data_IF_091257188213
#
_entry.id   IF_091257188213
#
_cell.length_a   1.000
_cell.length_b   1.000
_cell.length_c   1.000
_cell.angle_alpha   90.00
_cell.angle_beta   90.00
_cell.angle_gamma   90.00
#
_symmetry.space_group_name_H-M   'P 1'
#
loop_
_entity.id
_entity.type
_entity.pdbx_description
1 polymer ?
#
# COMPACT_ATOMS: atom_id res chain seq x y z
N UNK A 1 -12.08 -34.84 83.09
CA UNK A 1 -12.74 -34.99 81.43
C UNK A 1 -12.52 -33.74 80.66
N UNK A 2 -12.34 -33.26 79.38
CA UNK A 2 -11.19 -34.46 78.88
C UNK A 2 -10.36 -32.89 77.87
N UNK A 3 -8.82 -33.53 77.67
CA UNK A 3 -8.13 -32.99 76.87
C UNK A 3 -8.81 -31.88 75.62
N UNK A 4 -8.30 -30.57 75.65
CA UNK A 4 -8.40 -29.94 74.55
C UNK A 4 -7.21 -29.82 73.95
N UNK A 5 -6.26 -30.86 73.52
CA UNK A 5 -5.61 -30.63 72.37
C UNK A 5 -5.49 -29.98 70.98
N UNK A 6 -5.39 -28.78 70.67
CA UNK A 6 -4.85 -27.75 69.41
C UNK A 6 -4.45 -28.64 68.66
N UNK A 7 -5.08 -29.53 67.40
CA UNK A 7 -4.47 -29.72 66.20
C UNK A 7 -4.21 -28.60 65.21
N UNK A 8 -3.11 -28.04 65.42
CA UNK A 8 -2.54 -27.66 64.29
C UNK A 8 -2.46 -27.96 62.91
N UNK A 9 -3.28 -28.56 62.20
CA UNK A 9 -3.34 -28.74 60.60
C UNK A 9 -1.78 -27.60 60.24
N UNK A 10 -0.80 -28.44 59.90
CA UNK A 10 0.31 -27.46 59.32
C UNK A 10 0.32 -27.55 57.71
N UNK A 11 -0.36 -26.17 57.24
CA UNK A 11 0.04 -25.79 55.89
C UNK A 11 0.70 -26.70 55.08
N UNK A 12 1.09 -27.08 54.44
CA UNK A 12 2.84 -27.15 53.70
C UNK A 12 3.02 -25.62 52.99
N UNK A 13 4.18 -25.15 53.18
CA UNK A 13 4.91 -24.02 53.69
C UNK A 13 5.26 -24.19 51.17
N UNK A 14 4.19 -23.33 50.61
CA UNK A 14 3.89 -22.66 49.26
C UNK A 14 5.16 -22.16 48.67
N UNK A 15 6.30 -22.29 49.76
CA UNK A 15 7.51 -21.12 48.59
C UNK A 15 8.57 -21.70 48.82
N UNK A 16 8.46 -23.24 48.50
CA UNK A 16 9.82 -24.14 48.19
C UNK A 16 9.57 -25.23 47.04
N UNK A 17 8.19 -25.11 46.33
CA UNK A 17 8.05 -25.76 44.60
C UNK A 17 8.93 -25.28 43.31
N UNK A 18 9.84 -25.87 42.98
CA UNK A 18 10.49 -26.05 41.79
C UNK A 18 9.97 -26.18 40.64
N UNK A 19 10.02 -24.92 39.75
CA UNK A 19 9.26 -25.07 38.05
C UNK A 19 10.05 -26.34 37.40
N UNK A 20 8.46 -27.16 37.52
CA UNK A 20 9.13 -28.58 36.95
C UNK A 20 9.77 -28.74 35.21
N UNK A 21 9.82 -27.05 34.26
CA UNK A 21 10.30 -27.10 33.02
C UNK A 21 11.66 -26.46 33.35
N UNK A 22 12.35 -25.28 34.40
CA UNK A 22 13.35 -24.95 34.15
C UNK A 22 14.30 -24.77 35.68
N UNK A 23 13.37 -26.00 36.94
CA UNK A 23 13.79 -25.82 37.98
C UNK A 23 13.88 -24.45 39.28
N UNK A 24 13.77 -23.27 38.45
CA UNK A 24 13.79 -22.21 39.27
C UNK A 24 12.82 -21.93 40.03
N UNK A 25 12.41 -21.17 40.85
CA UNK A 25 11.21 -20.93 41.51
C UNK A 25 9.86 -21.44 41.19
N UNK A 26 9.66 -22.14 41.43
CA UNK A 26 7.83 -22.21 40.72
C UNK A 26 6.94 -21.03 41.46
N UNK A 27 6.24 -19.91 40.62
CA UNK A 27 5.07 -18.85 41.10
C UNK A 27 3.66 -19.25 41.52
N UNK A 28 3.39 -20.85 40.98
CA UNK A 28 2.14 -21.49 41.18
C UNK A 28 1.72 -22.45 40.02
N UNK A 29 0.61 -23.12 39.91
CA UNK A 29 0.28 -23.84 38.73
C UNK A 29 -0.06 -22.89 37.27
N UNK A 30 0.39 -23.26 36.51
CA UNK A 30 0.16 -22.96 35.13
C UNK A 30 -0.28 -23.27 34.19
N UNK A 31 -1.30 -23.50 33.32
CA UNK A 31 -1.47 -24.70 31.96
C UNK A 31 -1.60 -25.85 32.80
N UNK A 32 -1.37 -26.21 33.86
CA UNK A 32 -1.46 -27.67 34.64
C UNK A 32 -0.44 -28.10 34.93
N UNK A 33 0.39 -27.74 35.03
CA UNK A 33 1.66 -28.06 35.25
C UNK A 33 2.46 -26.65 36.12
N UNK A 34 3.07 -26.69 37.75
CA UNK A 34 3.83 -25.83 38.06
C UNK A 34 5.21 -25.72 38.10
N UNK A 35 4.73 -23.90 37.79
CA UNK A 35 5.57 -23.45 36.67
C UNK A 35 6.18 -22.01 37.32
N UNK A 36 7.40 -21.38 36.97
CA UNK A 36 7.46 -20.13 36.63
C UNK A 36 7.26 -19.22 35.94
N UNK A 37 6.65 -17.73 35.88
CA UNK A 37 5.96 -17.20 35.17
C UNK A 37 6.73 -16.99 33.60
N UNK A 38 8.28 -17.02 34.01
CA UNK A 38 8.43 -16.93 32.74
C UNK A 38 8.22 -18.26 31.75
N UNK A 39 7.89 -19.32 32.15
CA UNK A 39 7.79 -20.87 31.68
C UNK A 39 6.23 -20.86 31.24
N UNK A 40 5.64 -20.11 32.02
CA UNK A 40 4.18 -19.91 31.67
C UNK A 40 4.22 -19.05 30.23
N UNK A 41 4.83 -17.58 30.39
CA UNK A 41 4.65 -16.86 29.18
C UNK A 41 5.10 -17.44 27.89
N UNK A 42 6.39 -18.06 28.03
CA UNK A 42 6.65 -18.81 26.83
C UNK A 42 6.18 -19.49 26.18
N UNK A 43 5.51 -20.73 27.09
CA UNK A 43 4.31 -21.76 26.68
C UNK A 43 3.09 -21.09 25.55
N UNK A 44 2.62 -19.93 26.51
CA UNK A 44 1.49 -18.79 25.84
C UNK A 44 2.06 -18.65 24.29
N UNK A 45 2.99 -17.96 24.16
CA UNK A 45 3.75 -17.64 23.25
C UNK A 45 3.81 -18.54 21.96
N UNK A 46 4.18 -19.89 22.26
CA UNK A 46 4.63 -20.78 20.97
C UNK A 46 3.48 -21.18 20.90
N UNK A 47 2.50 -21.78 21.52
CA UNK A 47 1.35 -22.27 21.16
C UNK A 47 0.59 -21.26 20.83
N UNK A 48 0.07 -20.46 20.68
CA UNK A 48 -0.28 -19.19 19.73
C UNK A 48 -0.02 -18.71 18.62
N UNK A 49 1.42 -19.20 18.54
CA UNK A 49 2.42 -18.37 17.23
C UNK A 49 1.51 -18.87 16.11
N UNK A 50 1.56 -17.99 15.14
CA UNK A 50 1.43 -18.53 13.87
C UNK A 50 2.46 -18.52 12.48
N UNK A 51 3.50 -18.88 13.41
CA UNK A 51 4.97 -19.12 12.72
C UNK A 51 4.71 -20.88 12.80
N UNK A 52 5.94 -21.37 11.72
CA UNK A 52 6.53 -22.93 11.90
C UNK A 52 6.69 -23.32 13.70
N UNK A 53 6.15 -23.80 14.03
CA UNK A 53 6.92 -24.71 15.55
C UNK A 53 8.49 -25.04 15.32
N UNK A 54 8.80 -24.64 16.37
CA UNK A 54 10.30 -24.21 16.35
C UNK A 54 11.22 -25.70 16.13
N UNK A 55 12.63 -25.82 15.92
CA UNK A 55 13.38 -27.34 15.28
C UNK A 55 14.21 -27.26 16.79
N UNK A 56 14.82 -28.44 16.66
CA UNK A 56 15.85 -28.62 17.76
C UNK A 56 17.24 -28.26 16.87
N UNK A 57 17.83 -26.78 17.44
CA UNK A 57 19.12 -26.87 16.62
C UNK A 57 20.15 -27.91 16.85
N UNK A 58 20.04 -28.74 17.67
CA UNK A 58 20.93 -29.87 18.06
C UNK A 58 21.23 -31.20 17.72
N UNK A 59 19.47 -31.57 17.22
CA UNK A 59 18.79 -32.76 16.16
C UNK A 59 18.86 -33.67 17.59
N UNK A 60 19.39 -33.54 18.49
CA UNK A 60 19.42 -34.53 19.82
C UNK A 60 17.94 -34.81 20.60
N UNK A 61 17.19 -33.67 20.85
CA UNK A 61 16.22 -33.78 21.24
C UNK A 61 16.08 -33.72 22.65
N UNK A 62 17.21 -33.44 23.45
CA UNK A 62 17.54 -33.88 25.05
C UNK A 62 18.53 -32.55 25.41
N UNK A 63 18.21 -30.94 24.49
CA UNK A 63 18.89 -30.04 25.71
C UNK A 63 18.44 -29.74 27.08
N UNK A 64 19.06 -29.32 27.64
CA UNK A 64 18.21 -28.57 29.43
C UNK A 64 18.43 -27.63 29.68
N UNK A 65 18.25 -27.06 30.69
CA UNK A 65 18.08 -25.57 30.65
C UNK A 65 19.24 -25.65 31.48
N UNK A 66 19.86 -24.36 31.72
CA UNK A 66 21.51 -24.06 32.72
C UNK A 66 20.66 -23.77 33.66
N UNK A 67 21.96 -23.58 34.44
CA UNK A 67 21.81 -23.54 36.02
C UNK A 67 20.55 -22.25 36.65
N UNK A 68 20.36 -21.35 35.60
CA UNK A 68 19.64 -19.87 35.80
C UNK A 68 18.48 -20.47 35.25
N UNK A 69 17.89 -21.59 34.73
CA UNK A 69 16.98 -22.05 34.37
C UNK A 69 16.33 -21.44 32.65
N UNK A 70 17.77 -21.12 31.84
CA UNK A 70 17.69 -20.24 30.67
C UNK A 70 17.54 -21.58 29.41
N UNK A 71 16.61 -21.60 28.69
CA UNK A 71 17.14 -22.70 27.60
C UNK A 71 17.40 -22.12 25.96
N UNK A 72 18.49 -22.94 25.67
CA UNK A 72 19.28 -22.39 24.09
C UNK A 72 18.16 -23.02 23.08
N UNK A 73 17.29 -24.01 23.53
CA UNK A 73 16.30 -24.93 22.36
C UNK A 73 14.61 -24.19 22.79
N UNK A 74 14.55 -23.86 22.27
CA UNK A 74 12.95 -23.68 22.05
C UNK A 74 12.13 -24.66 21.97
N UNK A 75 12.26 -25.55 20.86
CA UNK A 75 11.59 -27.05 20.82
C UNK A 75 11.55 -27.66 21.96
N UNK A 76 13.03 -28.15 22.19
CA UNK A 76 12.93 -28.80 23.83
C UNK A 76 12.15 -28.03 24.57
N UNK A 77 12.44 -27.35 24.72
CA UNK A 77 11.56 -26.45 25.99
C UNK A 77 10.24 -26.50 26.04
N UNK A 78 9.47 -26.44 24.81
CA UNK A 78 8.27 -26.33 24.66
C UNK A 78 8.05 -28.17 24.58
N UNK A 79 8.89 -29.35 24.29
CA UNK A 79 8.13 -30.53 23.93
C UNK A 79 8.16 -30.43 25.86
N UNK A 80 9.93 -30.29 26.33
CA UNK A 80 8.82 -30.79 28.32
C UNK A 80 7.65 -29.70 29.01
N UNK A 81 7.35 -28.65 28.03
CA UNK A 81 5.89 -27.95 28.93
C UNK A 81 5.01 -29.15 28.34
N UNK A 82 4.80 -29.62 26.86
CA UNK A 82 3.89 -30.69 26.81
C UNK A 82 4.18 -31.94 27.75
N UNK A 83 4.90 -32.49 27.98
CA UNK A 83 5.59 -33.77 28.86
C UNK A 83 5.22 -33.48 30.38
N UNK A 84 5.59 -32.37 30.53
CA UNK A 84 4.60 -31.95 31.97
C UNK A 84 2.87 -31.76 32.01
N UNK A 85 2.16 -31.56 31.11
CA UNK A 85 0.28 -31.42 31.23
C UNK A 85 0.63 -30.15 31.14
N UNK A 86 1.57 -29.52 30.38
CA UNK A 86 0.95 -28.06 29.73
C UNK A 86 -0.06 -28.16 28.86
N UNK A 87 -1.18 -27.13 29.14
CA UNK A 87 -2.78 -27.89 27.97
C UNK A 87 -3.25 -26.04 28.22
N UNK A 88 -3.64 -25.94 26.62
CA UNK A 88 -4.56 -24.43 26.78
C UNK A 88 -5.62 -24.66 27.43
N UNK A 89 -6.47 -25.80 27.48
CA UNK A 89 -7.76 -26.42 27.97
C UNK A 89 -7.76 -26.45 29.35
N UNK A 90 -6.38 -26.42 29.85
CA UNK A 90 -6.52 -26.07 31.68
C UNK A 90 -6.08 -24.72 32.08
N UNK A 91 -6.68 -23.84 31.36
CA UNK A 91 -6.66 -22.72 31.59
C UNK A 91 -7.63 -22.38 32.60
N UNK A 92 -7.07 -22.23 34.27
CA UNK A 92 -8.20 -21.64 35.57
C UNK A 92 -8.17 -20.17 35.19
N UNK A 93 -8.81 -19.62 34.98
CA UNK A 93 -9.94 -18.61 34.68
C UNK A 93 -10.31 -17.66 36.23
N UNK A 94 -10.01 -18.49 37.39
CA UNK A 94 -10.29 -17.60 38.40
C UNK A 94 -9.19 -18.07 39.93
N UNK A 95 -7.82 -17.50 39.42
CA UNK A 95 -7.22 -16.85 40.58
C UNK A 95 -7.13 -15.44 40.62
N UNK A 96 -7.51 -15.12 41.79
CA UNK A 96 -7.47 -13.95 42.76
C UNK A 96 -8.38 -13.39 42.85
N UNK A 97 -9.13 -13.61 44.34
CA UNK A 97 -9.94 -12.82 44.78
C UNK A 97 -9.21 -11.46 45.22
N UNK A 98 -8.44 -10.23 44.40
CA UNK A 98 -7.96 -9.31 44.92
C UNK A 98 -9.20 -8.46 45.75
N UNK A 99 -9.26 -7.79 46.95
CA UNK A 99 -10.38 -7.51 47.67
C UNK A 99 -10.37 -6.26 47.28
N UNK A 100 -9.34 -5.90 45.87
CA UNK A 100 -9.44 -4.52 45.34
C UNK A 100 -10.95 -4.00 44.46
N UNK A 101 -11.27 -5.53 43.77
CA UNK A 101 -12.12 -5.73 42.88
C UNK A 101 -13.57 -5.71 43.59
N UNK A 102 -14.09 -5.68 44.34
CA UNK A 102 -15.53 -5.11 45.55
C UNK A 102 -15.61 -4.27 45.52
N UNK A 103 -14.55 -3.40 46.21
CA UNK A 103 -14.10 -1.81 46.49
C UNK A 103 -14.28 -1.22 44.88
N UNK A 104 -13.70 -1.61 44.29
CA UNK A 104 -13.76 -1.08 42.73
C UNK A 104 -15.27 -1.00 42.05
N UNK A 105 -15.77 -2.42 42.01
CA UNK A 105 -17.20 -2.36 41.42
C UNK A 105 -17.98 -1.69 42.31
N UNK A 106 -17.77 -1.78 43.57
CA UNK A 106 -18.88 -0.52 44.88
C UNK A 106 -18.34 1.17 44.27
N UNK A 107 -17.50 1.39 43.58
CA UNK A 107 -16.99 2.82 43.47
C UNK A 107 -17.35 3.16 42.20
N UNK A 108 -17.53 2.19 40.95
CA UNK A 108 -17.90 2.56 39.68
C UNK A 108 -19.57 1.89 39.55
N UNK A 109 -19.93 1.47 40.39
CA UNK A 109 -21.34 1.59 40.49
C UNK A 109 -22.19 2.70 40.94
N UNK A 110 -21.02 3.24 42.38
CA UNK A 110 -21.79 4.72 42.84
C UNK A 110 -21.42 5.91 41.73
N UNK A 111 -20.08 5.93 41.07
CA UNK A 111 -19.46 6.55 40.06
C UNK A 111 -20.39 6.90 38.56
N UNK A 112 -21.25 5.37 38.73
CA UNK A 112 -22.44 5.31 37.69
C UNK A 112 -23.74 6.09 37.86
N UNK A 113 -23.79 6.06 39.50
CA UNK A 113 -25.52 6.92 39.56
C UNK A 113 -25.26 8.04 40.00
N UNK A 114 -23.89 8.58 40.19
CA UNK A 114 -23.73 10.44 40.58
C UNK A 114 -23.47 10.91 39.10
N UNK A 115 -23.05 10.82 37.92
CA UNK A 115 -22.16 11.23 36.71
C UNK A 115 -23.81 10.64 35.50
N UNK A 116 -25.24 11.60 36.07
CA UNK A 116 -25.45 11.72 35.17
C UNK A 116 -25.23 13.03 33.85
N UNK A 117 -23.95 12.89 33.29
CA UNK A 117 -23.50 13.68 32.36
C UNK A 117 -22.06 12.31 31.92
N UNK A 118 -21.85 11.55 31.03
CA UNK A 118 -21.11 11.31 30.06
C UNK A 118 -21.08 12.15 29.48
N UNK A 119 -19.44 13.35 29.09
CA UNK A 119 -19.17 14.32 28.25
C UNK A 119 -20.31 13.85 27.23
N UNK A 120 -21.27 14.82 26.38
CA UNK A 120 -21.79 14.08 25.29
C UNK A 120 -20.81 14.30 24.22
N UNK A 121 -20.37 13.20 23.53
CA UNK A 121 -19.61 13.40 22.30
C UNK A 121 -20.37 14.18 21.34
N UNK A 122 -19.69 14.84 20.27
CA UNK A 122 -20.30 15.44 19.28
C UNK A 122 -21.03 15.09 19.03
N UNK A 123 -21.30 13.22 18.63
CA UNK A 123 -21.84 12.58 17.92
C UNK A 123 -23.35 12.40 18.44
N UNK A 124 -23.15 12.62 19.85
CA UNK A 124 -24.47 12.54 20.26
C UNK A 124 -24.95 13.72 20.87
N UNK A 125 -24.28 15.01 20.74
CA UNK A 125 -24.87 16.56 20.81
C UNK A 125 -25.61 16.93 19.54
N UNK A 126 -25.21 15.99 18.62
CA UNK A 126 -25.25 16.61 17.08
C UNK A 126 -26.48 15.37 16.64
N UNK A 127 -26.14 14.05 17.37
CA UNK A 127 -27.48 12.97 16.80
C UNK A 127 -26.26 11.88 16.17
N UNK A 128 -25.38 12.52 15.03
CA UNK A 128 -24.93 12.05 14.09
C UNK A 128 -23.60 11.34 14.66
N UNK A 129 -22.93 10.58 13.65
CA UNK A 129 -21.53 10.13 14.01
C UNK A 129 -20.78 11.39 13.15
N UNK A 130 -19.16 11.27 14.01
CA UNK A 130 -18.23 12.18 13.44
C UNK A 130 -17.99 12.58 12.24
N UNK A 131 -17.93 11.17 11.65
CA UNK A 131 -17.67 11.02 10.44
C UNK A 131 -18.79 11.27 9.18
N UNK A 132 -20.21 10.90 9.89
CA UNK A 132 -21.46 12.09 9.46
C UNK A 132 -21.51 13.34 9.36
N UNK A 133 -20.58 14.12 10.27
CA UNK A 133 -20.61 15.33 10.31
C UNK A 133 -20.11 16.20 8.83
N UNK A 134 -20.20 15.43 7.84
CA UNK A 134 -20.83 16.03 6.22
C UNK A 134 -21.57 16.19 6.82
N UNK A 135 -22.54 17.62 7.29
CA UNK A 135 -23.89 18.12 6.84
C UNK A 135 -23.84 18.07 5.80
N UNK A 136 -24.55 16.92 5.20
CA UNK A 136 -25.37 17.44 3.86
C UNK A 136 -25.89 18.85 3.87
N UNK A 137 -25.50 20.24 4.11
CA UNK A 137 -25.54 21.43 3.84
C UNK A 137 -27.03 21.17 2.73
N UNK A 138 -27.73 21.17 3.25
CA UNK A 138 -29.33 21.35 2.36
C UNK A 138 -28.63 21.77 0.71
N UNK A 139 -28.49 20.57 0.26
CA UNK A 139 -27.72 20.95 -1.01
C UNK A 139 -28.71 22.10 -2.21
N UNK A 140 -27.86 23.13 -1.71
CA UNK A 140 -28.71 24.44 -2.84
C UNK A 140 -29.33 23.81 -3.93
N UNK A 141 -30.33 24.24 -4.03
CA UNK A 141 -31.35 23.64 -5.23
C UNK A 141 -31.27 23.78 -6.49
N UNK A 142 -29.74 24.82 -6.95
CA UNK A 142 -29.16 25.14 -7.85
C UNK A 142 -28.06 24.83 -8.30
N UNK A 143 -27.52 23.23 -8.07
CA UNK A 143 -26.12 22.79 -8.21
C UNK A 143 -25.95 23.51 -9.77
N UNK A 144 -24.68 24.67 -9.65
CA UNK A 144 -23.66 24.24 -11.22
C UNK A 144 -22.79 23.67 -10.33
N UNK A 145 -23.34 21.81 -11.87
CA UNK A 145 -22.16 20.83 -12.22
C UNK A 145 -21.34 21.69 -13.11
N UNK A 146 -19.91 20.83 -12.96
CA UNK A 146 -18.91 21.43 -13.94
C UNK A 146 -18.48 20.63 -15.04
N UNK A 147 -18.89 20.99 -16.11
CA UNK A 147 -18.71 20.02 -17.56
C UNK A 147 -17.31 19.85 -18.09
N UNK A 148 -16.77 19.15 -17.96
CA UNK A 148 -15.05 18.85 -18.72
C UNK A 148 -15.53 18.25 -20.11
N UNK A 149 -15.49 18.93 -21.47
CA UNK A 149 -15.68 18.33 -22.57
C UNK A 149 -14.05 17.93 -22.83
N UNK A 150 -14.02 16.41 -23.03
CA UNK A 150 -12.74 16.29 -23.60
C UNK A 150 -13.01 15.74 -25.18
N UNK A 151 -14.10 15.73 -25.67
CA UNK A 151 -14.66 15.30 -26.80
C UNK A 151 -13.65 15.50 -28.33
N UNK A 152 -13.18 16.97 -28.46
CA UNK A 152 -12.24 17.28 -29.44
C UNK A 152 -10.63 16.82 -29.04
N UNK A 153 -10.50 16.96 -27.62
CA UNK A 153 -9.24 16.07 -27.59
C UNK A 153 -9.18 14.04 -27.52
N UNK A 154 -10.56 14.17 -27.41
CA UNK A 154 -10.24 12.66 -28.04
C UNK A 154 -10.40 12.14 -29.33
N UNK A 155 -10.81 12.84 -30.35
CA UNK A 155 -10.97 12.83 -31.68
C UNK A 155 -9.80 13.12 -32.24
N UNK A 156 -8.59 14.24 -31.38
CA UNK A 156 -7.45 14.29 -32.21
C UNK A 156 -6.69 13.01 -31.51
N UNK A 157 -6.57 12.57 -30.28
CA UNK A 157 -6.08 11.56 -30.05
C UNK A 157 -6.50 9.98 -30.81
N UNK A 158 -7.43 10.01 -31.18
CA UNK A 158 -8.14 9.04 -32.28
C UNK A 158 -7.47 9.18 -33.62
N UNK A 159 -7.13 10.16 -34.36
CA UNK A 159 -6.10 10.50 -35.36
C UNK A 159 -4.80 10.37 -34.84
N UNK A 160 -4.27 10.86 -34.10
CA UNK A 160 -2.99 9.94 -33.60
C UNK A 160 -2.56 8.95 -33.30
N UNK A 161 -3.56 7.85 -32.94
CA UNK A 161 -3.20 6.29 -32.94
C UNK A 161 -3.91 5.61 -34.29
N UNK A 162 -4.02 6.54 -34.95
CA UNK A 162 -4.15 5.59 -36.52
C UNK A 162 -2.95 5.95 -37.37
N UNK A 163 -2.33 7.40 -36.89
CA UNK A 163 -1.39 7.47 -37.89
C UNK A 163 0.06 7.03 -37.17
N UNK A 164 1.14 6.25 -38.02
CA UNK A 164 2.15 6.73 -38.00
C UNK A 164 2.89 8.01 -37.42
N UNK A 165 3.25 8.18 -36.06
CA UNK A 165 3.45 9.26 -35.22
C UNK A 165 4.12 10.55 -35.98
N UNK A 166 3.73 11.13 -36.81
CA UNK A 166 4.45 11.92 -37.90
C UNK A 166 4.60 13.95 -37.28
N UNK A 167 3.54 14.07 -36.30
CA UNK A 167 2.94 15.17 -36.09
C UNK A 167 3.75 15.64 -34.49
N UNK A 168 4.08 16.98 -34.47
CA UNK A 168 4.93 17.91 -33.80
C UNK A 168 3.85 18.18 -32.44
N UNK A 169 4.85 17.81 -31.06
CA UNK A 169 4.44 18.29 -29.91
C UNK A 169 5.95 18.74 -29.05
N UNK A 170 5.58 19.46 -28.28
CA UNK A 170 7.48 19.78 -27.62
C UNK A 170 8.40 19.13 -27.87
N UNK A 171 7.81 17.73 -27.70
CA UNK A 171 8.40 16.73 -27.51
C UNK A 171 8.29 15.65 -28.57
N UNK A 172 8.25 15.68 -29.98
CA UNK A 172 8.60 14.07 -30.66
C UNK A 172 9.19 13.54 -30.21
N UNK A 173 8.78 12.16 -30.37
CA UNK A 173 9.49 10.84 -30.09
C UNK A 173 11.01 10.48 -31.29
N UNK A 174 12.12 10.18 -30.47
CA UNK A 174 12.93 10.44 -31.41
C UNK A 174 13.11 9.55 -32.60
N UNK A 175 12.19 8.39 -32.78
CA UNK A 175 11.97 7.22 -33.45
C UNK A 175 11.41 8.18 -34.97
N UNK A 176 10.66 9.32 -34.85
CA UNK A 176 9.68 9.46 -36.09
C UNK A 176 11.38 10.62 -37.09
N UNK A 177 12.04 10.43 -36.62
CA UNK A 177 12.98 11.65 -37.10
C UNK A 177 14.10 10.72 -37.85
N UNK A 178 14.33 9.24 -37.16
CA UNK A 178 15.96 9.22 -37.21
C UNK A 178 15.82 7.16 -37.38
N UNK A 179 16.36 7.27 -38.57
CA UNK A 179 16.26 5.26 -39.61
C UNK A 179 17.01 5.14 -38.56
N UNK A 180 18.14 5.41 -37.86
CA UNK A 180 19.04 4.76 -36.87
C UNK A 180 18.33 4.28 -35.66
N UNK A 181 17.52 4.60 -35.41
CA UNK A 181 16.30 4.71 -33.88
C UNK A 181 15.64 3.63 -34.19
N UNK A 182 15.38 3.72 -35.15
CA UNK A 182 14.16 2.50 -35.39
C UNK A 182 14.67 1.39 -36.02
N UNK A 183 16.11 1.17 -36.81
CA UNK A 183 16.88 0.16 -37.00
C UNK A 183 17.38 -0.75 -35.52
N UNK A 184 17.65 0.48 -34.33
CA UNK A 184 17.77 0.15 -33.15
C UNK A 184 16.84 -0.66 -32.05
N UNK A 185 15.83 -0.18 -32.68
CA UNK A 185 14.60 -0.44 -31.86
C UNK A 185 13.94 -1.77 -32.31
N UNK A 186 14.16 -2.57 -33.16
CA UNK A 186 14.29 -4.01 -33.86
C UNK A 186 15.03 -4.49 -33.91
N UNK A 187 16.04 -4.73 -32.98
CA UNK A 187 17.05 -5.13 -32.07
C UNK A 187 16.52 -5.70 -30.83
N UNK A 188 15.79 -4.62 -30.39
CA UNK A 188 15.43 -4.76 -29.09
C UNK A 188 14.23 -5.22 -28.60
N UNK A 189 14.19 -6.33 -27.79
CA UNK A 189 13.03 -6.36 -27.49
C UNK A 189 11.82 -5.52 -26.69
N UNK A 190 10.08 -6.36 -26.29
CA UNK A 190 9.17 -5.37 -26.27
C UNK A 190 9.36 -4.81 -24.81
N UNK A 191 10.06 -5.12 -24.42
CA UNK A 191 10.18 -4.69 -23.06
C UNK A 191 11.51 -3.52 -22.68
N UNK A 192 12.34 -4.01 -23.69
CA UNK A 192 13.58 -3.03 -23.99
C UNK A 192 12.87 -1.68 -24.88
N UNK A 193 12.38 -1.98 -25.53
CA UNK A 193 11.53 -1.47 -26.28
C UNK A 193 10.57 0.04 -25.73
N UNK A 194 9.66 -0.18 -24.88
CA UNK A 194 8.92 0.48 -24.27
C UNK A 194 9.90 0.94 -22.72
N UNK A 195 11.18 0.18 -22.39
CA UNK A 195 12.12 1.03 -21.30
C UNK A 195 12.68 2.29 -22.64
N UNK A 196 13.13 2.14 -23.41
CA UNK A 196 13.77 3.18 -24.47
C UNK A 196 12.99 4.01 -24.43
N UNK A 197 11.42 4.30 -25.02
CA UNK A 197 10.24 5.19 -25.08
C UNK A 197 10.46 5.71 -23.19
N UNK A 198 10.43 5.20 -22.26
CA UNK A 198 10.41 5.62 -20.97
C UNK A 198 11.67 6.78 -20.97
N UNK A 199 13.01 5.93 -20.86
CA UNK A 199 14.33 7.43 -21.20
C UNK A 199 14.23 7.84 -21.70
N UNK A 200 13.29 8.10 -23.23
CA UNK A 200 13.11 9.07 -24.37
C UNK A 200 12.68 10.27 -23.66
N UNK A 201 11.09 9.85 -23.05
CA UNK A 201 10.15 10.73 -22.07
C UNK A 201 11.18 11.55 -20.90
N UNK A 202 11.97 10.88 -20.11
CA UNK A 202 12.54 11.28 -19.18
C UNK A 202 14.05 12.27 -19.65
N UNK A 203 14.04 11.89 -20.77
CA UNK A 203 15.60 12.94 -21.31
C UNK A 203 15.04 14.70 -21.32
N UNK A 204 13.61 15.13 -21.41
CA UNK A 204 13.32 16.30 -21.28
C UNK A 204 13.61 16.34 -19.82
N UNK A 205 13.57 15.79 -18.77
CA UNK A 205 13.15 16.42 -17.10
C UNK A 205 13.86 17.40 -16.96
N UNK A 206 13.53 18.56 -16.42
CA UNK A 206 14.54 19.75 -15.75
C UNK A 206 15.39 19.26 -14.19
N UNK A 207 16.19 19.35 -14.38
CA UNK A 207 17.13 19.10 -12.94
C UNK A 207 16.63 20.77 -11.76
N UNK A 208 16.66 21.64 -12.42
CA UNK A 208 15.31 22.85 -11.59
C UNK A 208 14.18 23.13 -11.63
N UNK A 209 12.97 22.73 -10.90
CA UNK A 209 12.02 22.94 -11.17
C UNK A 209 10.96 23.91 -10.57
N UNK A 210 9.96 24.70 -11.31
CA UNK A 210 9.12 25.20 -10.82
C UNK A 210 7.90 24.89 -9.51
N UNK A 211 8.10 25.70 -8.29
CA UNK A 211 7.41 25.04 -7.35
C UNK A 211 5.88 25.61 -7.38
N UNK A 212 4.76 24.77 -8.17
CA UNK A 212 3.30 25.23 -8.19
C UNK A 212 2.99 25.43 -6.80
N UNK A 213 2.34 26.90 -6.71
CA UNK A 213 1.72 27.45 -5.29
C UNK A 213 0.22 27.29 -5.25
N UNK A 214 -0.39 26.98 -6.77
CA UNK A 214 -2.11 26.99 -6.96
C UNK A 214 -2.22 25.78 -8.12
N UNK A 215 -2.79 24.85 -7.95
CA UNK A 215 -3.43 23.68 -8.58
C UNK A 215 -4.15 24.40 -9.26
N UNK A 216 -4.58 24.70 -10.35
CA UNK A 216 -6.27 25.11 -11.11
C UNK A 216 -6.53 23.80 -12.15
N UNK A 217 -7.93 24.14 -12.35
CA UNK A 217 -8.78 23.32 -13.15
C UNK A 217 -8.12 23.10 -14.38
N UNK A 218 -7.11 24.54 -15.03
CA UNK A 218 -6.71 24.19 -16.20
C UNK A 218 -5.10 23.61 -16.01
N UNK A 219 -4.39 23.57 -14.90
CA UNK A 219 -3.56 23.11 -14.61
C UNK A 219 -3.39 21.18 -14.50
N UNK A 220 -4.77 21.13 -13.86
CA UNK A 220 -5.11 19.73 -13.83
C UNK A 220 -5.16 19.03 -15.38
N UNK A 221 -6.08 19.71 -15.90
CA UNK A 221 -6.70 19.22 -17.60
C UNK A 221 -5.55 19.25 -18.47
N UNK A 222 -4.77 20.32 -18.66
CA UNK A 222 -3.75 19.78 -19.53
C UNK A 222 -2.39 18.75 -19.04
N UNK A 223 -2.33 18.82 -17.94
CA UNK A 223 -1.84 17.71 -17.19
C UNK A 223 -2.45 16.49 -17.43
N UNK A 224 -3.55 15.78 -17.52
CA UNK A 224 -4.47 15.40 -17.94
C UNK A 224 -3.96 14.45 -19.51
N UNK A 225 -4.40 15.85 -20.42
CA UNK A 225 -4.27 15.60 -21.91
C UNK A 225 -2.45 15.09 -22.02
N UNK A 226 -1.73 16.47 -21.50
CA UNK A 226 -0.37 15.35 -21.79
C UNK A 226 0.22 14.34 -21.11
N UNK A 227 -0.40 13.84 -20.22
CA UNK A 227 0.05 12.46 -19.55
C UNK A 227 -0.86 11.45 -20.76
N UNK A 228 -1.86 11.83 -21.18
CA UNK A 228 -2.44 10.39 -22.10
C UNK A 228 -2.51 10.51 -23.66
N UNK A 229 -1.91 11.48 -23.99
CA UNK A 229 -0.77 11.71 -25.25
C UNK A 229 0.76 10.73 -25.23
N UNK A 230 1.41 11.49 -24.09
CA UNK A 230 2.48 11.07 -23.27
C UNK A 230 2.74 9.22 -23.49
N UNK A 231 1.65 8.36 -23.15
CA UNK A 231 1.25 7.21 -22.81
C UNK A 231 0.83 6.25 -24.16
N UNK A 232 0.36 7.34 -25.11
CA UNK A 232 -0.46 6.61 -25.84
C UNK A 232 0.90 6.75 -26.84
N UNK A 233 1.62 7.54 -27.20
CA UNK A 233 3.04 7.59 -27.40
C UNK A 233 4.22 6.15 -27.22
N UNK A 234 3.93 6.65 -25.89
CA UNK A 234 5.27 5.15 -24.96
C UNK A 234 4.46 3.92 -25.59
N UNK A 235 3.22 3.47 -25.53
CA UNK A 235 3.31 2.27 -25.97
C UNK A 235 2.89 2.05 -27.77
N UNK A 236 3.74 3.36 -28.29
CA UNK A 236 3.86 2.86 -29.53
C UNK A 236 5.13 2.34 -30.06
N UNK A 237 5.78 2.46 -28.56
CA UNK A 237 7.38 2.28 -28.87
C UNK A 237 7.55 0.89 -29.35
N UNK A 238 6.16 -0.15 -28.58
CA UNK A 238 6.16 -1.69 -28.62
C UNK A 238 5.90 -1.93 -30.05
N UNK A 239 6.56 -2.88 -30.50
CA UNK A 239 6.24 -3.18 -32.07
C UNK A 239 4.92 -4.04 -31.92
N UNK A 240 4.38 -4.76 -30.52
CA UNK A 240 3.47 -5.71 -30.39
C UNK A 240 2.45 -4.80 -30.06
N UNK A 241 2.06 -3.58 -29.40
CA UNK A 241 1.13 -2.74 -29.30
C UNK A 241 0.71 -2.02 -30.59
N UNK A 242 1.83 -1.61 -31.29
CA UNK A 242 1.80 -0.42 -32.30
C UNK A 242 0.96 -0.98 -33.40
N UNK A 243 0.83 -2.43 -33.63
CA UNK A 243 0.40 -3.68 -34.85
C UNK A 243 -0.62 -3.82 -34.03
N UNK A 244 -1.42 -3.53 -33.12
CA UNK A 244 -2.86 -3.84 -32.06
C UNK A 244 -3.62 -2.70 -33.60
N UNK A 245 -4.89 -3.29 -33.53
CA UNK A 245 -6.35 -2.46 -33.75
C UNK A 245 -6.24 -0.81 -33.07
N UNK A 246 -6.89 -0.21 -33.92
CA UNK A 246 -6.99 1.17 -32.70
C UNK A 246 -7.60 1.37 -31.70
N UNK A 247 -8.82 0.38 -32.13
CA UNK A 247 -9.95 0.66 -30.91
C UNK A 247 -9.23 -0.35 -29.80
N UNK A 248 -8.81 -1.20 -30.02
CA UNK A 248 -7.51 -2.26 -28.54
C UNK A 248 -6.49 -0.91 -28.33
N UNK A 249 -6.18 -0.60 -28.96
CA UNK A 249 -4.70 0.64 -28.81
C UNK A 249 -5.67 1.53 -27.23
N UNK A 250 -6.62 2.04 -28.09
CA UNK A 250 -7.69 3.22 -27.16
C UNK A 250 -7.95 2.96 -25.99
N UNK A 251 -8.47 1.31 -25.98
CA UNK A 251 -9.03 0.75 -25.06
C UNK A 251 -7.86 0.16 -23.90
N UNK A 252 -6.97 -0.06 -24.65
CA UNK A 252 -5.29 -0.22 -23.43
C UNK A 252 -4.63 0.91 -22.89
N UNK A 253 -4.98 2.02 -23.76
CA UNK A 253 -4.74 3.75 -23.05
C UNK A 253 -5.53 4.26 -22.06
N UNK A 254 -6.78 3.91 -22.05
CA UNK A 254 -7.92 4.51 -21.11
C UNK A 254 -7.64 3.63 -19.64
N UNK A 255 -6.72 2.16 -19.63
CA UNK A 255 -6.54 1.83 -18.73
C UNK A 255 -5.03 1.83 -18.25
N UNK A 256 -4.07 2.40 -18.70
CA UNK A 256 -2.86 2.37 -18.60
C UNK A 256 -2.57 3.68 -18.48
N UNK A 257 -3.26 5.08 -18.71
CA UNK A 257 -2.60 6.12 -18.62
C UNK A 257 -2.56 6.59 -17.31
N UNK A 258 -3.61 6.83 -16.16
CA UNK A 258 -3.02 7.09 -15.13
C UNK A 258 -2.29 5.85 -13.89
N UNK A 259 -2.35 5.26 -14.40
CA UNK A 259 -1.42 4.10 -13.38
C UNK A 259 0.08 4.02 -13.59
N UNK A 260 0.02 4.44 -15.50
CA UNK A 260 1.82 4.87 -15.94
C UNK A 260 2.45 6.49 -15.06
N UNK A 261 1.60 7.42 -15.51
CA UNK A 261 1.55 8.47 -15.08
C UNK A 261 1.92 8.74 -13.59
N UNK A 262 0.94 8.14 -12.81
CA UNK A 262 0.92 7.85 -11.25
C UNK A 262 2.67 7.29 -10.99
N UNK A 263 2.83 5.80 -11.41
CA UNK A 263 3.77 5.63 -11.09
C UNK A 263 5.37 5.93 -11.59
N UNK A 264 5.57 6.62 -12.90
CA UNK A 264 5.92 7.02 -13.11
C UNK A 264 6.96 8.41 -12.55
N UNK A 265 5.85 9.51 -12.47
CA UNK A 265 5.76 10.46 -11.55
C UNK A 265 7.04 10.07 -9.98
N UNK A 266 6.33 8.84 -9.38
CA UNK A 266 6.68 8.49 -7.98
C UNK A 266 8.30 7.89 -8.39
N UNK A 267 8.49 7.56 -9.48
CA UNK A 267 9.76 6.79 -9.23
C UNK A 267 11.28 8.26 -9.85
N UNK A 268 10.77 9.18 -10.73
CA UNK A 268 10.52 10.41 -11.03
C UNK A 268 11.33 11.47 -9.51
N UNK A 269 10.38 11.90 -9.09
CA UNK A 269 10.54 12.07 -7.48
C UNK A 269 11.63 11.35 -6.72
N UNK A 270 11.67 10.24 -7.09
CA UNK A 270 12.84 9.19 -5.98
C UNK A 270 13.80 9.61 -6.57
N UNK A 271 14.14 9.58 -7.75
CA UNK A 271 15.49 9.55 -8.86
C UNK A 271 15.59 11.04 -8.26
N UNK A 272 15.19 12.15 -8.28
CA UNK A 272 15.32 13.63 -8.11
C UNK A 272 15.23 13.67 -6.34
N UNK A 273 15.11 13.09 -5.36
CA UNK A 273 15.65 12.98 -4.15
C UNK A 273 16.40 12.44 -3.54
N UNK A 274 17.39 11.85 -4.60
CA UNK A 274 18.17 10.96 -4.51
C UNK A 274 19.56 11.80 -4.93
N UNK A 275 19.00 12.94 -5.72
CA UNK A 275 20.41 13.75 -6.49
C UNK A 275 19.97 15.20 -5.78
N UNK A 276 19.14 15.25 -4.68
CA UNK A 276 19.02 16.27 -3.83
C UNK A 276 18.36 17.64 -4.85
N UNK A 277 17.63 17.30 -5.50
CA UNK A 277 17.15 18.28 -6.52
C UNK A 277 15.21 18.40 -6.08
N UNK A 278 14.69 17.50 -5.26
CA UNK A 278 13.11 17.08 -4.45
C UNK A 278 13.60 16.76 -3.04
N UNK A 279 12.64 17.90 -2.01
CA UNK A 279 12.95 18.00 -0.92
C UNK A 279 11.93 16.77 -0.43
N UNK A 280 11.80 16.67 0.67
CA UNK A 280 11.44 15.12 1.65
C UNK A 280 9.65 15.27 1.49
N UNK A 281 9.46 16.88 1.54
CA UNK A 281 7.78 17.16 1.42
C UNK A 281 7.69 17.75 0.17
N UNK A 282 8.20 17.44 -0.84
CA UNK A 282 7.92 17.84 -2.59
C UNK A 282 7.70 16.49 -3.22
N UNK A 283 6.98 16.95 -4.09
CA UNK A 283 6.40 16.24 -5.05
C UNK A 283 6.84 16.42 -6.78
N UNK A 284 7.30 15.73 -7.50
CA UNK A 284 7.53 16.19 -8.86
C UNK A 284 6.59 15.79 -10.09
N UNK A 285 5.86 16.83 -10.24
CA UNK A 285 4.54 17.02 -11.34
C UNK A 285 4.50 17.01 -12.33
N UNK A 286 5.56 17.03 -13.16
CA UNK A 286 6.33 17.37 -14.61
C UNK A 286 7.09 17.55 -14.80
N UNK A 287 7.66 18.16 -16.07
CA UNK A 287 9.48 17.96 -16.25
C UNK A 287 10.05 19.62 -15.89
N UNK A 288 8.82 20.10 -15.37
CA UNK A 288 9.20 21.38 -15.30
C UNK A 288 9.13 22.17 -13.96
N UNK A 289 7.47 21.62 -13.41
CA UNK A 289 6.98 21.33 -11.77
C UNK A 289 7.11 20.41 -10.72
N UNK A 290 7.09 20.88 -9.63
CA UNK A 290 7.07 20.22 -8.33
C UNK A 290 5.74 20.53 -7.55
N UNK A 291 5.22 20.41 -6.61
CA UNK A 291 4.44 20.79 -5.40
C UNK A 291 5.16 20.33 -4.48
N UNK A 292 4.83 21.22 -3.21
CA UNK A 292 5.18 20.78 -1.65
C UNK A 292 3.72 21.14 -1.07
N UNK A 293 3.86 19.53 -0.23
CA UNK A 293 2.63 19.12 0.22
C UNK A 293 2.24 20.23 1.18
N UNK A 294 2.78 21.09 2.00
CA UNK A 294 2.48 21.96 3.10
C UNK A 294 2.02 23.27 2.21
N UNK A 295 2.52 23.69 1.03
CA UNK A 295 2.36 24.87 0.78
C UNK A 295 1.25 25.01 -0.63
N UNK A 296 1.29 24.05 -1.02
CA UNK A 296 1.18 24.10 -2.62
C UNK A 296 -0.77 23.78 -2.16
N UNK A 297 -1.44 24.70 -2.88
CA UNK A 297 -2.92 24.61 -2.53
C UNK A 297 -3.53 23.98 -3.76
N UNK A 298 -4.41 23.37 -3.59
CA UNK A 298 -5.92 22.71 -4.66
C UNK A 298 -6.60 23.37 -4.88
N UNK A 299 -7.48 24.46 -5.95
CA UNK A 299 -8.89 24.50 -6.04
C UNK A 299 -9.10 23.59 -6.38
N UNK A 300 -10.71 23.32 -5.28
CA UNK A 300 -11.12 22.11 -5.12
C UNK A 300 -12.52 22.98 -5.62
N UNK A 301 -12.38 23.95 -5.82
CA UNK A 301 -14.17 24.94 -6.62
C UNK A 301 -14.34 24.47 -7.70
N UNK A 302 -14.35 23.67 -8.34
CA UNK A 302 -14.46 23.36 -9.75
C UNK A 302 -14.87 21.38 -9.89
N UNK A 303 -14.34 20.95 -8.62
CA UNK A 303 -15.06 19.34 -8.78
C UNK A 303 -15.50 18.83 -7.32
N UNK A 304 -15.58 20.17 -6.39
CA UNK A 304 -16.26 19.79 -5.20
C UNK A 304 -17.27 21.32 -4.66
N UNK A 305 -18.32 20.69 -3.81
CA UNK A 305 -19.26 21.75 -3.32
C UNK A 305 -18.10 21.94 -1.82
N UNK A 306 -17.22 21.39 -1.52
CA UNK A 306 -16.52 21.36 -0.05
C UNK A 306 -14.80 22.51 -0.48
N UNK A 307 -14.80 23.15 0.84
CA UNK A 307 -13.59 23.86 0.34
C UNK A 307 -12.22 22.86 0.85
N UNK A 308 -11.27 23.53 0.57
CA UNK A 308 -10.22 22.67 0.70
C UNK A 308 -10.10 22.03 2.61
N UNK A 309 -10.08 22.79 3.34
CA UNK A 309 -10.04 22.48 4.67
C UNK A 309 -11.18 21.51 4.96
N UNK A 310 -12.16 21.58 4.67
CA UNK A 310 -13.26 20.34 4.99
C UNK A 310 -12.75 19.61 4.14
N UNK A 311 -12.09 19.00 3.14
CA UNK A 311 -11.34 17.79 2.41
C UNK A 311 -10.18 17.49 2.60
N UNK A 312 -9.41 17.80 3.37
CA UNK A 312 -8.02 18.34 3.28
C UNK A 312 -7.71 16.36 3.70
N UNK A 313 -8.57 16.46 5.00
CA UNK A 313 -8.43 14.46 6.01
C UNK A 313 -8.44 13.76 4.70
N UNK A 314 -9.64 13.85 3.81
CA UNK A 314 -9.70 13.08 2.46
C UNK A 314 -8.56 12.34 1.12
N UNK A 315 -8.74 14.06 1.18
CA UNK A 315 -7.32 14.04 -0.34
C UNK A 315 -6.33 14.80 0.59
N UNK A 316 -5.63 13.91 1.51
CA UNK A 316 -4.25 14.48 1.86
C UNK A 316 -2.74 14.62 0.91
N UNK A 317 -2.19 15.73 0.31
CA UNK A 317 -1.60 15.50 -0.78
C UNK A 317 -0.59 14.09 -0.36
N UNK A 318 0.09 13.66 0.42
CA UNK A 318 1.15 12.80 0.62
C UNK A 318 0.48 11.44 0.30
N UNK A 319 -0.59 10.95 0.39
CA UNK A 319 -1.33 10.08 0.43
C UNK A 319 -2.13 10.10 -1.20
N UNK A 320 -2.68 11.10 -1.61
CA UNK A 320 -2.87 11.59 -2.74
C UNK A 320 -1.63 11.32 -4.03
N UNK A 321 -0.17 11.61 -3.73
CA UNK A 321 0.97 11.00 -4.04
C UNK A 321 1.52 9.74 -4.13
N UNK A 322 1.25 8.97 -3.22
CA UNK A 322 1.63 7.68 -2.67
C UNK A 322 2.93 8.04 -1.88
N UNK A 323 3.21 9.70 -2.20
CA UNK A 323 4.87 9.98 -0.75
C UNK A 323 5.76 8.40 0.00
N UNK A 324 4.65 7.65 0.40
CA UNK A 324 5.38 6.48 1.07
C UNK A 324 6.28 5.40 0.19
N UNK A 325 5.71 5.32 -1.44
CA UNK A 325 6.03 4.15 -2.21
C UNK A 325 7.45 5.36 -2.81
N UNK A 326 7.57 6.52 -2.56
CA UNK A 326 8.88 7.08 -3.14
C UNK A 326 10.10 6.19 -2.34
N UNK A 327 9.98 6.36 -1.21
CA UNK A 327 10.92 5.51 0.13
C UNK A 327 11.16 3.88 -0.69
N UNK A 328 10.30 3.48 -0.96
CA UNK A 328 10.56 1.98 -1.30
C UNK A 328 11.14 2.07 -2.98
N UNK A 329 10.83 2.77 -3.73
CA UNK A 329 11.78 2.99 -5.06
C UNK A 329 13.14 3.86 -4.87
N UNK A 330 13.79 4.61 -3.66
CA UNK A 330 14.70 4.88 -3.31
C UNK A 330 15.79 3.75 -3.01
N UNK A 331 15.40 2.64 -2.04
CA UNK A 331 15.41 1.33 -1.33
C UNK A 331 15.83 0.22 -2.66
N UNK A 332 15.67 0.57 -3.55
CA UNK A 332 15.01 -0.95 -4.47
C UNK A 332 16.05 -0.29 -5.97
N UNK A 333 16.00 0.74 -5.99
CA UNK A 333 16.30 1.31 -7.38
C UNK A 333 16.23 0.76 -8.62
N UNK A 334 15.21 0.37 -8.92
CA UNK A 334 14.63 -0.71 -10.42
C UNK A 334 15.47 0.33 -11.41
N UNK A 335 16.16 -0.28 -11.91
CA UNK A 335 16.46 0.62 -13.18
C UNK A 335 15.03 0.73 -14.63
N UNK A 336 15.81 0.97 -15.59
CA UNK A 336 14.40 1.78 -16.65
C UNK A 336 13.69 0.35 -17.06
N UNK A 337 14.03 -0.85 -17.25
CA UNK A 337 13.35 -2.04 -18.08
C UNK A 337 12.49 -2.39 -16.48
N UNK A 338 13.57 -2.54 -15.69
CA UNK A 338 12.09 -3.05 -14.20
C UNK A 338 11.28 -2.89 -14.01
N UNK A 339 11.45 -0.81 -14.10
CA UNK A 339 10.06 0.16 -13.75
C UNK A 339 9.20 0.09 -15.05
N UNK A 340 9.78 -0.42 -15.99
CA UNK A 340 8.80 -0.66 -17.14
C UNK A 340 8.06 -1.25 -17.26
N UNK A 341 8.88 -2.43 -16.48
CA UNK A 341 7.90 -4.31 -16.18
C UNK A 341 7.00 -3.68 -15.11
N UNK A 342 7.17 -3.25 -14.37
CA UNK A 342 6.15 -2.90 -13.14
C UNK A 342 4.89 -1.87 -13.56
N UNK A 343 5.40 -0.96 -14.77
CA UNK A 343 4.74 -0.14 -15.23
C UNK A 343 3.07 -0.89 -16.09
N UNK A 344 3.87 -2.09 -17.12
CA UNK A 344 2.70 -2.73 -17.79
C UNK A 344 2.37 -3.68 -16.96
N UNK A 345 3.12 -4.12 -15.59
CA UNK A 345 2.40 -5.06 -14.84
C UNK A 345 1.25 -4.47 -14.20
N UNK A 346 0.93 -3.59 -13.88
CA UNK A 346 0.17 -2.73 -13.37
C UNK A 346 -0.77 -1.81 -14.02
N UNK A 347 -0.81 -1.35 -15.39
CA UNK A 347 -1.45 -0.95 -16.06
C UNK A 347 -2.81 -2.17 -16.52
N UNK A 348 -1.97 -3.65 -17.13
CA UNK A 348 -2.54 -4.58 -18.21
C UNK A 348 -3.49 -5.08 -16.99
N UNK A 349 -3.87 -4.92 -16.28
CA UNK A 349 -4.63 -5.81 -15.60
C UNK A 349 -6.20 -6.69 -15.67
N UNK A 350 -6.37 -7.69 -15.09
CA UNK A 350 -7.38 -8.30 -15.32
C UNK A 350 -8.85 -7.62 -15.33
N UNK A 351 -9.03 -6.50 -15.21
CA UNK A 351 -10.23 -5.72 -15.59
C UNK A 351 -10.66 -5.51 -16.96
N UNK A 352 -9.79 -6.22 -17.58
CA UNK A 352 -9.84 -5.86 -19.20
C UNK A 352 -11.39 -6.80 -19.38
N UNK A 353 -11.97 -6.57 -20.29
CA UNK A 353 -12.87 -7.74 -21.01
C UNK A 353 -13.20 -7.78 -22.27
N UNK A 354 -13.55 -9.06 -22.55
CA UNK A 354 -13.29 -9.44 -24.15
C UNK A 354 -11.96 -9.44 -24.71
N UNK A 355 -11.96 -9.15 -26.14
CA UNK A 355 -10.56 -9.46 -26.68
C UNK A 355 -9.56 -8.69 -26.12
N UNK A 356 -9.37 -7.46 -25.75
CA UNK A 356 -8.26 -7.10 -24.90
C UNK A 356 -7.44 -7.70 -23.73
N UNK A 357 -8.70 -9.19 -23.38
CA UNK A 357 -8.16 -9.30 -22.00
C UNK A 357 -6.72 -10.83 -22.87
N UNK A 358 -6.96 -11.45 -23.51
CA UNK A 358 -6.56 -12.50 -24.34
C UNK A 358 -5.27 -11.66 -25.13
N UNK A 359 -5.14 -10.08 -25.58
CA UNK A 359 -4.18 -9.46 -26.14
C UNK A 359 -3.11 -9.10 -25.10
N UNK A 360 -3.60 -8.74 -24.24
CA UNK A 360 -3.14 -8.11 -22.42
C UNK A 360 -2.20 -9.73 -21.98
N UNK A 361 -2.86 -10.47 -21.40
CA UNK A 361 -2.47 -11.39 -21.22
C UNK A 361 -1.19 -12.08 -21.79
N UNK A 362 -1.26 -12.31 -23.19
CA UNK A 362 -0.14 -13.03 -24.37
C UNK A 362 1.07 -11.88 -24.27
N UNK A 363 0.65 -10.61 -23.84
CA UNK A 363 1.71 -9.23 -24.04
C UNK A 363 2.19 -9.61 -22.54
N UNK A 364 1.28 -9.81 -21.44
CA UNK A 364 2.26 -10.15 -19.77
C UNK A 364 2.75 -11.20 -20.02
N UNK A 365 3.01 -12.47 -20.58
CA UNK A 365 3.57 -13.13 -20.60
C UNK A 365 5.13 -12.71 -21.74
N UNK A 366 4.92 -12.48 -22.76
CA UNK A 366 5.84 -11.74 -23.15
C UNK A 366 6.88 -10.78 -22.70
N UNK A 367 6.87 -9.90 -22.31
CA UNK A 367 6.90 -9.18 -21.16
C UNK A 367 7.77 -9.96 -19.89
N UNK A 368 7.14 -10.63 -19.39
CA UNK A 368 7.93 -11.64 -18.83
C UNK A 368 9.32 -12.55 -18.71
N UNK A 369 9.15 -12.74 -20.09
CA UNK A 369 9.72 -13.31 -20.84
C UNK A 369 11.28 -12.88 -21.28
N UNK A 370 10.65 -11.82 -21.95
CA UNK A 370 11.67 -10.67 -22.19
C UNK A 370 12.60 -9.76 -20.79
N UNK A 371 11.66 -9.84 -19.87
CA UNK A 371 12.40 -9.76 -18.51
C UNK A 371 13.23 -10.35 -17.97
N UNK A 372 12.68 -11.99 -18.52
CA UNK A 372 13.83 -12.90 -17.68
C UNK A 372 14.81 -12.93 -18.56
N UNK A 373 15.21 -12.81 -20.12
CA UNK A 373 16.29 -13.20 -21.00
C UNK A 373 16.61 -11.33 -20.73
N UNK A 374 16.70 -10.43 -20.37
CA UNK A 374 17.02 -9.35 -19.58
C UNK A 374 18.30 -9.62 -18.52
N UNK A 375 17.65 -10.56 -17.70
CA UNK A 375 18.37 -10.91 -16.35
C UNK A 375 19.23 -11.81 -16.81
N UNK A 376 19.32 -12.96 -17.79
CA UNK A 376 20.04 -14.07 -17.77
C UNK A 376 21.17 -13.38 -18.95
N UNK A 377 20.98 -12.39 -19.82
CA UNK A 377 21.74 -11.94 -20.65
C UNK A 377 22.95 -10.95 -19.93
N UNK A 378 22.37 -10.94 -18.36
CA UNK A 378 23.38 -9.80 -17.19
C UNK A 378 24.09 -11.24 -16.53
N UNK A 379 24.07 -11.52 -17.32
CA UNK A 379 24.79 -12.97 -15.94
C UNK A 379 24.31 -13.32 -14.53
N UNK A 380 22.75 -12.98 -14.29
CA UNK A 380 22.38 -12.97 -13.26
C UNK A 380 21.37 -14.43 -12.87
N UNK A 381 22.51 -14.86 -12.63
CA UNK A 381 22.12 -16.82 -12.33
C UNK A 381 20.97 -16.97 -11.73
N UNK A 382 20.85 -16.13 -10.19
CA UNK A 382 19.31 -16.16 -9.36
C UNK A 382 18.57 -14.65 -9.42
N UNK A 383 17.92 -14.26 -10.19
CA UNK A 383 17.35 -12.59 -10.14
C UNK A 383 15.94 -12.74 -8.85
N UNK A 384 15.42 -14.48 -8.66
CA UNK A 384 14.51 -13.81 -7.52
C UNK A 384 14.11 -13.20 -6.37
N UNK A 385 15.26 -13.05 -5.89
CA UNK A 385 15.59 -11.90 -4.37
C UNK A 385 15.27 -10.57 -5.64
N UNK A 386 15.88 -10.24 -6.80
CA UNK A 386 15.52 -8.89 -7.03
C UNK A 386 14.25 -8.86 -7.83
N UNK A 387 13.47 -9.99 -8.08
CA UNK A 387 11.93 -10.49 -8.44
C UNK A 387 11.06 -9.64 -7.29
N UNK A 388 11.39 -9.99 -6.17
CA UNK A 388 11.15 -10.08 -4.71
C UNK A 388 10.95 -8.50 -4.51
N UNK A 389 12.25 -8.12 -4.62
CA UNK A 389 11.98 -6.59 -4.57
C UNK A 389 11.13 -5.85 -5.29
N UNK A 390 10.99 -6.11 -6.47
CA UNK A 390 9.87 -5.41 -7.00
C UNK A 390 8.73 -5.63 -6.83
N UNK A 391 8.20 -7.06 -6.57
CA UNK A 391 7.32 -7.63 -5.79
C UNK A 391 6.64 -6.31 -4.78
N UNK A 392 7.59 -6.14 -3.62
CA UNK A 392 7.18 -5.34 -3.08
C UNK A 392 6.40 -3.64 -3.33
N UNK A 393 7.36 -3.33 -4.82
CA UNK A 393 7.01 -1.50 -5.28
C UNK A 393 5.33 -2.19 -5.34
N UNK A 394 5.08 -3.18 -6.60
CA UNK A 394 4.02 -3.71 -7.08
C UNK A 394 2.62 -3.82 -5.96
N UNK A 395 3.16 -4.67 -4.94
CA UNK A 395 1.88 -4.80 -3.95
C UNK A 395 1.52 -3.62 -3.28
N UNK A 396 2.95 -2.76 -2.66
CA UNK A 396 2.77 -1.55 -2.29
C UNK A 396 1.17 -0.27 -3.10
N UNK A 397 1.91 -0.45 -4.27
CA UNK A 397 1.14 0.68 -4.99
C UNK A 397 -0.18 0.17 -5.21
N UNK A 398 -0.68 -1.49 -5.67
CA UNK A 398 -1.87 -2.02 -5.44
C UNK A 398 -2.79 -1.83 -4.52
N UNK A 399 -1.85 -1.58 -2.73
CA UNK A 399 -2.37 -1.48 -1.53
C UNK A 399 -2.62 0.19 -1.66
N UNK A 400 -1.74 1.18 -2.03
CA UNK A 400 -2.20 2.19 -2.29
C UNK A 400 -3.39 3.01 -3.03
N UNK A 401 -3.43 2.27 -4.26
CA UNK A 401 -4.62 2.35 -5.29
C UNK A 401 -5.69 1.85 -4.60
N UNK A 402 -5.96 1.00 -4.12
CA UNK A 402 -6.69 -0.01 -3.58
C UNK A 402 -7.89 1.26 -2.65
N UNK A 403 -6.75 1.42 -1.52
CA UNK A 403 -7.32 2.54 -0.51
C UNK A 403 -7.72 4.24 -1.05
N UNK A 404 -7.28 4.33 -2.15
CA UNK A 404 -7.44 5.86 -2.85
C UNK A 404 -9.04 5.23 -3.81
N UNK A 405 -8.95 4.16 -4.52
CA UNK A 405 -10.33 3.70 -4.84
C UNK A 405 -11.62 3.76 -4.20
N UNK A 406 -11.38 2.83 -2.84
CA UNK A 406 -12.30 3.14 -1.89
C UNK A 406 -12.63 4.32 -1.17
N UNK A 407 -12.05 5.49 -0.94
CA UNK A 407 -12.07 6.74 -0.51
C UNK A 407 -12.36 7.34 -1.76
N UNK A 408 -12.11 7.28 -3.03
CA UNK A 408 -13.35 8.16 -4.04
C UNK A 408 -14.79 7.17 -3.91
N UNK A 409 -14.94 5.98 -3.90
CA UNK A 409 -16.20 5.31 -4.01
C UNK A 409 -16.92 6.15 -2.41
N UNK A 410 -16.57 6.49 -1.68
CA UNK A 410 -17.60 6.78 -1.07
C UNK A 410 -17.16 8.20 -0.68
N UNK A 411 -16.47 8.86 -1.60
CA UNK A 411 -16.59 10.53 -1.70
C UNK A 411 -18.02 10.49 -2.82
N UNK A 412 -18.14 9.43 -3.35
CA UNK A 412 -19.23 9.36 -4.39
C UNK A 412 -20.54 9.13 -4.25
N UNK A 413 -20.82 8.48 -3.34
CA UNK A 413 -21.88 8.30 -2.09
C UNK A 413 -22.00 9.35 -1.52
N UNK A 414 -21.07 10.06 -1.26
CA UNK A 414 -21.47 11.14 -0.23
C UNK A 414 -21.68 12.43 -0.71
N UNK A 415 -21.82 12.52 -2.34
CA UNK A 415 -22.33 13.66 -3.39
C UNK A 415 -21.10 14.81 -3.37
N UNK A 416 -19.67 14.20 -3.35
CA UNK A 416 -18.36 15.25 -2.90
C UNK A 416 -18.32 16.08 -3.98
N UNK A 417 -18.78 14.75 -5.39
CA UNK A 417 -18.25 15.44 -6.74
C UNK A 417 -19.37 16.05 -7.21
N UNK A 418 -18.86 17.26 -8.06
CA UNK A 418 -19.88 18.05 -8.63
C UNK A 418 -19.48 18.10 -10.36
N UNK A 419 -18.66 16.90 -10.80
CA UNK A 419 -17.59 17.20 -11.93
C UNK A 419 -18.27 16.22 -13.09
N UNK A 420 -18.70 16.62 -13.94
CA UNK A 420 -18.70 15.19 -15.18
C UNK A 420 -17.56 15.50 -16.47
N UNK A 421 -17.38 14.44 -17.01
CA UNK A 421 -16.11 14.28 -17.64
C UNK A 421 -16.98 13.74 -18.63
N UNK A 422 -16.91 14.49 -20.90
CA UNK A 422 -16.60 13.31 -21.44
C UNK A 422 -16.01 12.46 -21.38
N UNK A 423 -15.91 11.42 -22.34
CA UNK A 423 -15.44 10.20 -22.69
C UNK A 423 -15.06 9.41 -21.11
N UNK A 424 -15.60 9.18 -20.21
CA UNK A 424 -15.60 8.82 -19.26
C UNK A 424 -15.11 7.86 -19.16
N UNK A 425 -14.74 7.08 -20.13
CA UNK A 425 -13.98 5.66 -20.22
C UNK A 425 -12.63 5.65 -19.78
N UNK A 426 -11.98 6.94 -20.08
CA UNK A 426 -10.83 7.61 -19.95
C UNK A 426 -10.12 7.38 -18.08
N UNK A 427 -11.28 7.57 -17.35
CA UNK A 427 -11.88 7.63 -16.14
C UNK A 427 -12.21 6.30 -15.53
N UNK A 428 -12.56 5.56 -15.79
CA UNK A 428 -13.51 4.27 -14.84
C UNK A 428 -12.61 3.57 -14.42
N UNK A 429 -11.51 3.68 -14.67
CA UNK A 429 -10.31 2.77 -13.79
C UNK A 429 -9.69 3.43 -12.82
N UNK A 430 -9.78 4.93 -13.16
CA UNK A 430 -8.84 5.31 -12.24
C UNK A 430 -9.94 5.82 -10.90
N UNK A 431 -10.72 5.66 -10.81
CA UNK A 431 -12.02 5.73 -9.43
C UNK A 431 -12.05 4.72 -8.45
#
# INVERSE_FOLDING_TARGET
MDCSTSTEICLPDLSLQKCQICSQPAHGQHFGAFTCRACAAFFRRCHFSKEAKPKCRNMKFKCKPDENGRWSCKKCRLDRCLGQGMSTKNIQYDRDSFRSSKTFLKKRLLSSYLTERVPATVEKILGSPHYICFKLKSLPTNHKFVYIDMTEFAERLSEFLVEKPSFSFDHPPKIVHNENVELKLKKLSNLEQLAFGLDDYRSSQQTFLNEATLITKEIAVSGWENIILTVANWLNYSEIIRNLPVYLKQELLQTTWLIWGKLERIAMTAQMRVNRQCGKDQFVVSHEHLIDFSRTKADMSWWSHYTYEELEYLFNPKDLHYDELVWEIIEIRPDSVELTYLLCSLSFVNSISGELRDVVEELQDTLANDLHNYYTKRNKTSYTLRLRQLMKIYEKFVKLRNIRSEKYHICSILDVFKLYISNEEFFKVAC
#
